data_IF_247916590085
#
_entry.id   IF_247916590085
#
_cell.length_a   1.000
_cell.length_b   1.000
_cell.length_c   1.000
_cell.angle_alpha   90.00
_cell.angle_beta   90.00
_cell.angle_gamma   90.00
#
_symmetry.space_group_name_H-M   'P 1'
#
loop_
_entity.id
_entity.type
_entity.pdbx_description
1 polymer ?
#
# COMPACT_ATOMS: atom_id res chain seq x y z
N UNK A 1 -13.16 11.82 -14.74
CA UNK A 1 -13.12 13.47 -13.41
C UNK A 1 -14.49 13.04 -12.37
N UNK A 2 -13.82 12.64 -10.97
CA UNK A 2 -15.00 12.85 -10.35
C UNK A 2 -15.34 14.01 -9.52
N UNK A 3 -16.33 14.61 -9.47
CA UNK A 3 -16.60 16.09 -8.39
C UNK A 3 -17.30 15.34 -7.14
N UNK A 4 -16.82 16.14 -5.84
CA UNK A 4 -17.57 16.11 -4.85
C UNK A 4 -17.77 17.24 -4.67
N UNK A 5 -18.28 17.82 -3.41
CA UNK A 5 -18.49 19.76 -2.83
C UNK A 5 -18.06 20.26 -2.67
N UNK A 6 -15.89 19.82 -2.40
CA UNK A 6 -14.76 20.78 -1.91
C UNK A 6 -13.82 20.28 -2.57
N UNK A 7 -13.99 19.37 -3.55
CA UNK A 7 -12.53 19.11 -3.98
C UNK A 7 -13.26 17.94 -5.57
N UNK A 8 -11.84 17.81 -7.02
CA UNK A 8 -12.46 17.14 -7.76
C UNK A 8 -10.86 16.25 -7.77
N UNK A 9 -11.00 14.73 -8.25
CA UNK A 9 -10.21 13.75 -8.61
C UNK A 9 -10.22 13.72 -10.34
N UNK A 10 -9.09 13.50 -10.61
CA UNK A 10 -8.54 13.19 -11.97
C UNK A 10 -8.49 11.35 -11.87
N UNK A 11 -9.05 10.89 -12.77
CA UNK A 11 -9.07 9.24 -12.88
C UNK A 11 -8.07 9.10 -14.68
N UNK A 12 -7.26 8.08 -14.13
CA UNK A 12 -6.37 7.95 -15.46
C UNK A 12 -6.61 6.28 -15.62
N UNK A 13 -8.12 5.81 -15.63
CA UNK A 13 -8.79 4.26 -16.12
C UNK A 13 -9.80 4.96 -16.51
N UNK A 14 -9.56 3.87 -17.89
CA UNK A 14 -11.17 3.49 -18.57
C UNK A 14 -11.84 2.95 -17.95
N UNK A 15 -11.98 2.14 -17.36
CA UNK A 15 -13.07 1.30 -16.08
C UNK A 15 -12.72 1.56 -14.79
N UNK A 16 -13.84 2.16 -14.50
CA UNK A 16 -14.06 2.43 -12.62
C UNK A 16 -15.10 1.50 -12.17
N UNK A 17 -15.04 1.35 -11.42
CA UNK A 17 -16.12 0.20 -10.38
C UNK A 17 -16.93 1.31 -9.69
N UNK A 18 -18.44 1.28 -10.19
CA UNK A 18 -19.10 2.10 -9.31
C UNK A 18 -18.82 2.05 -7.67
N UNK A 19 -18.11 1.47 -6.84
CA UNK A 19 -17.56 1.35 -5.27
C UNK A 19 -16.39 2.20 -4.99
N UNK A 20 -15.28 2.25 -6.05
CA UNK A 20 -14.39 3.05 -6.08
C UNK A 20 -14.51 4.53 -6.79
N UNK A 21 -15.78 4.66 -7.50
CA UNK A 21 -16.28 6.02 -7.56
C UNK A 21 -16.96 6.83 -6.48
N UNK A 22 -17.37 5.92 -5.80
CA UNK A 22 -18.50 6.39 -4.47
C UNK A 22 -16.94 6.70 -3.59
N UNK A 23 -16.13 5.60 -2.52
CA UNK A 23 -15.24 6.14 -2.06
C UNK A 23 -14.07 7.33 -2.48
N UNK A 24 -14.00 7.68 -3.88
CA UNK A 24 -13.44 8.88 -4.16
C UNK A 24 -14.32 10.11 -4.24
N UNK A 25 -15.81 9.90 -4.54
CA UNK A 25 -16.19 11.13 -4.19
C UNK A 25 -16.27 11.41 -2.61
N UNK A 26 -16.17 10.68 -1.54
CA UNK A 26 -16.64 10.66 -0.48
C UNK A 26 -15.37 11.73 -0.04
N UNK A 27 -13.97 11.02 -0.36
CA UNK A 27 -12.90 11.94 -0.03
C UNK A 27 -13.08 13.46 -0.62
N UNK A 28 -13.72 13.63 -2.17
CA UNK A 28 -13.37 15.14 -2.43
C UNK A 28 -14.53 15.56 -1.72
N UNK A 29 -15.76 15.09 -1.23
CA UNK A 29 -16.99 15.92 -0.48
C UNK A 29 -16.08 16.16 1.05
N UNK A 30 -14.87 16.01 0.94
CA UNK A 30 -14.07 16.57 2.44
C UNK A 30 -13.61 17.94 2.53
N UNK A 31 -13.81 18.80 3.49
CA UNK A 31 -13.41 20.11 3.00
C UNK A 31 -12.13 20.42 3.38
N UNK A 32 -11.57 18.92 4.48
CA UNK A 32 -10.26 19.19 4.58
C UNK A 32 -8.80 18.92 3.63
N UNK A 33 -10.13 17.73 2.30
CA UNK A 33 -9.39 17.87 1.27
C UNK A 33 -9.07 18.93 0.22
N UNK A 34 -9.91 20.21 0.68
CA UNK A 34 -9.76 21.13 -0.32
C UNK A 34 -8.39 21.40 -1.04
N UNK A 35 -8.22 21.81 -2.33
CA UNK A 35 -7.28 22.11 -2.94
C UNK A 35 -5.95 21.10 -2.99
N UNK A 36 -6.16 20.01 -2.47
CA UNK A 36 -5.57 18.93 -2.66
C UNK A 36 -5.71 18.71 -3.98
N UNK A 37 -4.33 17.64 -4.94
CA UNK A 37 -4.25 17.56 -6.08
C UNK A 37 -4.78 15.90 -6.02
N UNK A 38 -5.68 15.37 -5.96
CA UNK A 38 -6.20 14.18 -5.97
C UNK A 38 -5.64 14.02 -7.15
N UNK A 39 -5.17 12.27 -7.57
CA UNK A 39 -4.89 12.03 -8.48
C UNK A 39 -5.50 10.08 -8.43
N UNK A 40 -6.15 9.58 -9.97
CA UNK A 40 -6.10 7.76 -9.13
C UNK A 40 -5.76 7.62 -10.13
N UNK A 41 -4.86 6.38 -10.24
CA UNK A 41 -3.82 5.66 -10.84
C UNK A 41 -5.12 4.68 -12.03
N UNK A 42 -4.62 3.95 -13.05
CA UNK A 42 -5.43 3.22 -13.82
C UNK A 42 -5.80 1.77 -12.85
N UNK A 43 -4.57 1.35 -12.17
CA UNK A 43 -4.63 0.11 -10.93
C UNK A 43 -5.78 0.24 -10.42
N UNK A 44 -6.77 1.23 -10.03
CA UNK A 44 -7.78 1.65 -9.14
C UNK A 44 -8.78 0.72 -8.95
N UNK A 45 -9.15 0.62 -7.51
CA UNK A 45 -9.80 -0.43 -7.24
C UNK A 45 -10.40 -0.23 -5.67
N UNK A 46 -11.94 -0.49 -5.16
CA UNK A 46 -12.26 -0.17 -3.96
C UNK A 46 -11.34 -1.00 -2.93
N UNK A 47 -10.87 -0.38 -2.03
CA UNK A 47 -9.71 -0.20 -0.56
C UNK A 47 -10.56 0.13 0.78
N UNK A 48 -10.34 -0.27 1.90
CA UNK A 48 -10.68 0.29 3.15
C UNK A 48 -10.44 1.66 3.20
N UNK A 49 -11.32 2.35 3.35
CA UNK A 49 -11.53 3.77 3.68
C UNK A 49 -11.78 4.77 2.41
N UNK A 50 -10.25 4.43 1.53
CA UNK A 50 -10.25 4.64 -0.10
C UNK A 50 -10.14 3.76 -0.46
N UNK A 51 -10.08 4.40 -2.11
CA UNK A 51 -9.17 3.71 -3.15
C UNK A 51 -7.82 3.10 -3.01
N UNK A 52 -7.48 2.23 -3.59
CA UNK A 52 -5.76 1.52 -3.59
C UNK A 52 -5.89 2.06 -5.69
N UNK A 53 -4.60 2.75 -5.44
CA UNK A 53 -4.53 3.42 -6.79
C UNK A 53 -4.23 4.97 -6.53
N UNK A 54 -4.87 5.79 -5.33
CA UNK A 54 -4.62 7.07 -4.85
C UNK A 54 -3.49 7.33 -4.56
N UNK A 55 -3.04 9.08 -5.29
CA UNK A 55 -2.05 10.12 -5.15
C UNK A 55 -2.55 11.19 -4.53
N UNK A 56 -2.16 11.52 -3.24
CA UNK A 56 -2.62 13.15 -3.40
C UNK A 56 -1.79 13.87 -2.44
N UNK A 57 -1.68 15.24 -3.15
CA UNK A 57 -0.62 16.19 -2.31
C UNK A 57 -1.61 16.60 -1.09
N UNK A 58 -0.50 16.97 0.15
CA UNK A 58 -1.13 16.81 1.21
C UNK A 58 -0.16 17.82 1.99
N UNK A 59 -0.71 18.47 3.31
CA UNK A 59 -0.09 19.98 3.59
C UNK A 59 0.12 19.51 5.18
N UNK A 60 -0.73 19.92 5.91
CA UNK A 60 -0.90 19.97 7.29
C UNK A 60 -1.26 18.92 8.43
N UNK A 61 -1.88 18.11 7.45
CA UNK A 61 -3.09 16.59 7.92
C UNK A 61 -2.71 15.48 6.83
N UNK A 62 -3.15 14.28 7.54
CA UNK A 62 -3.06 13.29 7.06
C UNK A 62 -4.33 12.25 7.44
N UNK A 63 -4.98 11.30 6.55
CA UNK A 63 -5.46 9.95 7.08
C UNK A 63 -4.81 8.61 7.15
N UNK A 64 -4.09 8.44 8.05
CA UNK A 64 -3.62 7.05 8.00
C UNK A 64 -3.88 5.92 7.17
N UNK A 65 -5.25 5.57 7.31
CA UNK A 65 -6.26 4.66 6.61
C UNK A 65 -6.10 5.15 4.88
N UNK A 66 -5.33 6.69 4.44
CA UNK A 66 -5.24 6.87 3.14
C UNK A 66 -3.75 6.45 2.74
N UNK A 67 -2.93 6.09 3.90
CA UNK A 67 -1.38 5.75 3.65
C UNK A 67 -1.57 4.33 3.55
N UNK A 68 -2.43 3.78 3.74
CA UNK A 68 -2.75 1.77 3.70
C UNK A 68 -1.81 1.48 5.35
N UNK A 69 -2.53 0.36 5.33
CA UNK A 69 -2.54 -0.12 6.86
C UNK A 69 -0.82 -1.13 6.99
N UNK A 70 -0.51 -1.09 5.49
CA UNK A 70 0.86 -2.14 5.32
C UNK A 70 1.77 -0.72 4.95
N UNK A 71 2.10 0.14 5.90
CA UNK A 71 3.21 1.34 5.36
C UNK A 71 4.15 0.62 4.92
N UNK A 72 5.16 1.55 4.02
CA UNK A 72 6.23 0.92 2.93
C UNK A 72 6.23 -0.36 2.53
N UNK A 73 4.86 -1.00 2.39
CA UNK A 73 4.95 -1.97 1.34
C UNK A 73 5.18 -1.93 -0.19
N UNK A 74 5.66 -3.17 -0.33
CA UNK A 74 6.78 -2.59 -1.98
C UNK A 74 7.26 -3.36 -2.46
N UNK A 75 7.99 -3.74 -3.63
CA UNK A 75 9.38 -4.41 -3.82
C UNK A 75 10.51 -4.54 -3.95
N UNK A 76 10.90 -5.26 -3.94
CA UNK A 76 12.87 -5.77 -3.98
C UNK A 76 12.72 -6.46 -5.18
N UNK A 77 13.86 -5.90 -6.13
CA UNK A 77 14.47 -6.24 -7.24
C UNK A 77 15.88 -5.95 -7.29
N UNK A 78 16.17 -7.50 -7.77
CA UNK A 78 17.45 -7.73 -8.20
C UNK A 78 18.23 -8.60 -8.78
N UNK A 79 18.41 -8.16 -10.11
CA UNK A 79 18.85 -8.55 -11.06
C UNK A 79 20.27 -9.56 -11.03
N UNK A 80 20.20 -11.12 -11.28
CA UNK A 80 20.85 -11.64 -10.96
C UNK A 80 21.73 -12.17 -12.26
N UNK A 81 23.64 -12.34 -11.51
CA UNK A 81 24.01 -13.24 -13.00
C UNK A 81 24.25 -14.04 -13.47
N UNK A 82 23.24 -15.23 -12.63
CA UNK A 82 22.81 -16.69 -12.69
C UNK A 82 21.55 -16.76 -13.82
N UNK A 83 21.72 -17.36 -14.69
CA UNK A 83 21.07 -17.77 -15.87
C UNK A 83 20.20 -18.52 -15.89
N UNK A 84 20.37 -20.25 -14.59
CA UNK A 84 19.53 -21.08 -14.08
C UNK A 84 19.43 -21.00 -12.95
N UNK A 85 18.52 -21.42 -12.48
CA UNK A 85 18.28 -21.75 -11.22
C UNK A 85 17.27 -22.86 -10.51
N UNK A 86 18.03 -23.81 -9.63
CA UNK A 86 17.08 -25.11 -9.40
C UNK A 86 15.67 -24.27 -8.32
N UNK A 87 14.84 -24.64 -8.62
CA UNK A 87 13.60 -24.09 -8.84
C UNK A 87 12.82 -25.11 -6.94
N UNK A 88 12.85 -26.14 -6.99
CA UNK A 88 12.51 -26.75 -6.47
C UNK A 88 13.87 -26.59 -4.65
N UNK A 89 15.28 -26.28 -5.00
CA UNK A 89 15.57 -26.67 -3.66
C UNK A 89 15.71 -24.49 -3.24
N UNK A 90 15.05 -23.52 -4.45
CA UNK A 90 14.72 -22.36 -4.01
C UNK A 90 13.31 -22.48 -3.18
N UNK A 91 12.48 -23.04 -3.28
CA UNK A 91 11.24 -23.20 -3.28
C UNK A 91 11.57 -23.94 -1.67
N UNK A 92 12.16 -25.18 -1.07
CA UNK A 92 12.58 -25.90 0.11
C UNK A 92 13.38 -25.07 0.59
N UNK A 93 13.90 -24.01 0.26
CA UNK A 93 15.14 -22.81 1.22
C UNK A 93 14.10 -21.91 1.40
N UNK A 94 12.92 -21.35 0.69
CA UNK A 94 12.04 -20.28 1.18
C UNK A 94 11.26 -20.94 2.25
N UNK A 95 10.78 -22.10 2.19
CA UNK A 95 9.80 -22.78 3.02
C UNK A 95 10.71 -23.18 4.35
N UNK A 96 11.39 -23.37 4.64
CA UNK A 96 12.40 -23.82 5.26
C UNK A 96 12.79 -22.30 6.37
N UNK A 97 13.54 -21.34 5.79
CA UNK A 97 14.10 -19.94 6.42
C UNK A 97 13.25 -18.33 5.77
N UNK A 98 12.02 -18.67 5.28
CA UNK A 98 11.61 -17.38 5.18
C UNK A 98 9.65 -17.73 5.44
N UNK A 99 9.31 -17.40 7.38
CA UNK A 99 8.14 -17.54 7.81
C UNK A 99 7.44 -16.53 6.66
N UNK A 100 5.92 -17.52 6.65
CA UNK A 100 5.43 -16.93 5.91
C UNK A 100 3.90 -16.76 6.31
N UNK A 101 2.80 -15.70 5.81
CA UNK A 101 1.22 -16.13 6.51
C UNK A 101 1.77 -15.30 7.57
N UNK A 102 0.87 -15.75 9.24
CA UNK A 102 1.22 -14.95 10.06
C UNK A 102 2.37 -15.76 11.06
N UNK A 103 2.69 -16.54 10.90
CA UNK A 103 4.35 -16.52 11.11
C UNK A 103 5.47 -15.80 11.25
N UNK A 104 5.95 -15.90 12.15
CA UNK A 104 7.33 -14.97 12.34
C UNK A 104 8.49 -15.95 12.83
N UNK A 105 9.74 -15.32 12.79
CA UNK A 105 10.82 -16.03 13.38
C UNK A 105 10.64 -16.46 14.53
N UNK A 106 11.81 -17.57 15.04
CA UNK A 106 12.08 -17.98 16.07
C UNK A 106 12.77 -17.20 17.06
N UNK A 107 13.75 -16.39 16.42
CA UNK A 107 14.30 -15.20 17.05
C UNK A 107 14.83 -13.87 16.18
N UNK A 108 15.19 -13.21 16.68
CA UNK A 108 15.46 -11.70 15.44
C UNK A 108 16.46 -11.83 14.52
N UNK A 109 15.66 -11.09 13.54
CA UNK A 109 17.22 -11.24 12.62
C UNK A 109 18.57 -10.09 12.71
N UNK A 110 19.60 -10.55 11.94
CA UNK A 110 20.63 -9.53 12.85
C UNK A 110 19.96 -7.95 12.20
N UNK A 111 19.42 -8.47 10.93
CA UNK A 111 19.05 -6.66 10.72
C UNK A 111 18.32 -5.48 11.95
N UNK A 112 17.62 -6.38 12.96
CA UNK A 112 16.90 -5.76 14.29
C UNK A 112 18.38 -4.56 14.29
N UNK A 113 19.66 -4.90 14.77
CA UNK A 113 20.69 -4.00 14.86
C UNK A 113 20.70 -2.43 13.74
N UNK A 114 19.99 -2.52 12.66
CA UNK A 114 20.03 -1.21 11.70
C UNK A 114 18.78 -0.20 11.95
N UNK A 115 17.89 -0.94 13.48
CA UNK A 115 16.39 -0.17 13.40
C UNK A 115 16.45 -0.51 15.25
N UNK A 116 16.24 1.04 15.88
CA UNK A 116 15.51 1.31 16.91
C UNK A 116 13.69 1.23 17.16
N UNK A 117 13.29 0.46 17.62
CA UNK A 117 11.81 0.20 17.30
C UNK A 117 11.43 1.08 18.64
N UNK A 118 11.73 1.36 19.39
CA UNK A 118 11.59 1.97 21.05
C UNK A 118 11.84 3.52 20.53
N UNK A 119 12.04 4.19 19.29
CA UNK A 119 11.71 5.46 19.06
C UNK A 119 10.18 5.96 18.49
N UNK A 120 9.86 4.90 18.05
CA UNK A 120 8.45 5.30 17.67
C UNK A 120 7.46 5.46 18.77
N UNK A 121 6.53 6.64 18.46
CA UNK A 121 5.82 7.68 19.26
C UNK A 121 5.04 6.64 19.97
N UNK A 122 3.99 5.89 19.15
CA UNK A 122 3.21 5.12 19.58
C UNK A 122 3.72 4.03 19.73
N UNK A 123 4.98 3.24 20.20
CA UNK A 123 5.83 2.11 20.77
C UNK A 123 4.63 1.67 22.18
N UNK A 124 4.15 2.11 22.68
CA UNK A 124 3.69 1.75 23.75
C UNK A 124 2.28 1.07 23.32
N UNK A 125 1.93 1.07 22.36
CA UNK A 125 1.20 0.77 21.28
C UNK A 125 0.98 -0.70 20.56
N UNK A 126 1.82 -0.78 20.55
CA UNK A 126 2.72 -2.04 19.79
C UNK A 126 3.20 -3.14 20.08
N UNK A 127 3.15 -4.35 19.40
CA UNK A 127 4.08 -5.29 20.07
C UNK A 127 5.43 -5.39 19.09
N UNK A 128 5.93 -4.72 20.15
CA UNK A 128 7.74 -4.34 19.92
C UNK A 128 8.56 -5.94 19.22
N UNK A 129 8.37 -6.77 20.59
CA UNK A 129 8.63 -8.60 19.96
C UNK A 129 7.80 -9.11 19.22
N UNK A 130 7.43 -8.70 18.85
CA UNK A 130 6.28 -9.85 17.62
C UNK A 130 7.00 -8.91 16.13
N UNK A 131 7.29 -7.62 16.77
CA UNK A 131 7.69 -6.94 15.41
C UNK A 131 9.39 -7.07 15.25
N UNK A 132 9.91 -7.19 16.05
CA UNK A 132 11.43 -7.55 15.91
C UNK A 132 11.55 -9.18 15.25
N UNK A 133 10.69 -10.05 15.80
CA UNK A 133 10.80 -11.40 14.64
C UNK A 133 9.83 -11.59 13.61
N UNK A 134 9.58 -10.00 12.98
CA UNK A 134 8.82 -10.19 11.87
C UNK A 134 9.48 -9.90 10.80
N UNK A 135 10.67 -9.27 10.86
CA UNK A 135 12.10 -9.29 10.07
C UNK A 135 12.73 -10.26 8.97
N UNK A 136 12.23 -10.00 7.87
CA UNK A 136 13.07 -11.39 6.87
C UNK A 136 11.31 -12.44 6.85
N UNK A 137 10.15 -12.30 6.86
CA UNK A 137 9.13 -12.57 6.94
C UNK A 137 8.45 -12.16 6.05
N UNK A 138 7.51 -13.06 4.76
CA UNK A 138 7.06 -12.79 3.71
C UNK A 138 5.96 -12.07 3.85
N UNK A 139 5.09 -12.81 5.02
CA UNK A 139 3.43 -12.51 5.02
C UNK A 139 2.18 -13.34 4.26
N UNK A 140 1.56 -13.13 3.76
CA UNK A 140 0.49 -13.17 3.08
C UNK A 140 -0.48 -12.55 2.68
N UNK A 141 -1.70 -12.69 1.89
CA UNK A 141 -1.86 -11.67 0.54
C UNK A 141 -1.77 -11.93 -0.85
N UNK A 142 -1.23 -10.63 -1.28
CA UNK A 142 -0.74 -9.87 -2.51
C UNK A 142 0.69 -10.15 -2.33
N UNK A 143 1.91 -10.45 -1.06
CA UNK A 143 2.44 -10.94 -1.02
C UNK A 143 3.57 -12.05 -1.75
N UNK A 144 4.65 -11.81 -2.40
CA UNK A 144 5.17 -12.98 -3.31
C UNK A 144 6.69 -13.41 -3.28
N UNK A 145 7.52 -14.17 -3.62
CA UNK A 145 8.71 -14.27 -4.28
C UNK A 145 8.72 -14.79 -5.37
N UNK A 146 9.08 -13.96 -6.41
CA UNK A 146 9.36 -14.61 -7.71
C UNK A 146 10.68 -14.38 -8.01
N UNK A 147 10.84 -15.51 -9.15
CA UNK A 147 11.76 -15.19 -10.14
C UNK A 147 11.65 -15.05 -11.25
N UNK A 148 11.93 -14.04 -12.34
CA UNK A 148 10.95 -13.30 -13.14
C UNK A 148 12.36 -13.79 -14.77
N UNK A 149 12.13 -14.06 -15.64
CA UNK A 149 12.72 -13.94 -16.77
C UNK A 149 12.80 -13.11 -17.92
N UNK A 150 14.03 -12.20 -18.02
CA UNK A 150 13.35 -10.95 -19.12
C UNK A 150 13.95 -12.11 -20.39
N UNK A 151 13.21 -11.29 -21.46
CA UNK A 151 13.45 -12.21 -23.50
C UNK A 151 15.28 -12.35 -23.20
N UNK A 152 15.85 -11.42 -23.00
CA UNK A 152 17.11 -11.90 -23.15
C UNK A 152 18.07 -13.02 -22.38
N UNK A 153 16.77 -13.44 -21.65
CA UNK A 153 17.26 -14.72 -20.37
C UNK A 153 17.36 -14.17 -19.05
N UNK A 154 18.02 -12.77 -18.52
CA UNK A 154 18.09 -12.30 -17.26
C UNK A 154 17.13 -12.71 -16.54
N UNK A 155 17.84 -13.14 -15.56
CA UNK A 155 16.70 -13.56 -14.27
C UNK A 155 16.78 -12.37 -13.26
N UNK A 156 15.83 -12.07 -12.64
CA UNK A 156 15.17 -10.81 -11.31
C UNK A 156 14.93 -11.44 -10.14
N UNK A 157 15.19 -11.62 -9.20
CA UNK A 157 14.74 -12.33 -8.03
C UNK A 157 13.99 -10.51 -7.24
N UNK A 158 12.40 -11.07 -7.55
CA UNK A 158 11.25 -9.94 -7.19
C UNK A 158 10.76 -10.43 -5.79
N UNK A 159 10.87 -9.46 -4.45
CA UNK A 159 10.39 -9.84 -3.47
C UNK A 159 9.49 -8.91 -2.60
N UNK A 160 7.96 -9.30 -3.19
CA UNK A 160 7.19 -8.06 -2.28
C UNK A 160 6.53 -8.84 -1.01
N UNK A 161 7.19 -7.40 -0.13
CA UNK A 161 6.53 -7.97 0.98
C UNK A 161 6.31 -6.47 1.87
N UNK A 162 6.20 -5.88 2.94
CA UNK A 162 5.98 -4.81 4.11
C UNK A 162 6.47 -4.69 5.13
N UNK A 163 5.89 -3.88 5.81
CA UNK A 163 5.92 -3.58 7.52
C UNK A 163 5.08 -4.76 8.14
N UNK A 164 4.98 -5.19 7.62
CA UNK A 164 4.00 -6.88 8.61
C UNK A 164 2.96 -6.19 9.39
N UNK A 165 2.62 -6.63 10.53
CA UNK A 165 2.04 -5.89 11.30
C UNK A 165 1.96 -4.88 12.13
N UNK A 166 3.42 -4.29 12.17
CA UNK A 166 3.83 -3.54 12.96
C UNK A 166 3.24 -2.14 12.10
N UNK A 167 2.94 -2.23 10.72
CA UNK A 167 2.36 -1.19 10.21
C UNK A 167 0.82 -1.26 10.26
N UNK A 168 0.27 -2.39 10.93
CA UNK A 168 -1.16 -2.47 11.16
C UNK A 168 -1.04 -1.82 11.92
N UNK A 169 -0.56 -1.53 12.99
CA UNK A 169 -0.52 -1.31 14.51
C UNK A 169 -0.09 0.06 14.28
N UNK A 170 0.59 0.43 14.11
CA UNK A 170 1.13 2.20 13.85
C UNK A 170 -0.41 2.50 13.31
N UNK A 171 -0.98 2.22 12.01
CA UNK A 171 -2.28 3.21 11.23
C UNK A 171 -3.21 2.88 12.41
N UNK A 172 -3.57 2.08 12.60
CA UNK A 172 -4.68 1.98 13.17
C UNK A 172 -4.57 2.56 14.80
N UNK A 173 -3.26 2.82 15.60
CA UNK A 173 -3.36 3.71 16.75
C UNK A 173 -3.42 4.99 16.05
N UNK A 174 -3.00 5.76 15.36
CA UNK A 174 -2.82 7.19 14.48
C UNK A 174 -4.42 7.47 14.21
N UNK A 175 -5.38 6.27 13.73
CA UNK A 175 -6.61 6.20 12.95
C UNK A 175 -7.62 6.70 14.27
N UNK A 176 -6.98 5.76 15.09
CA UNK A 176 -8.34 6.04 16.77
C UNK A 176 -7.80 7.34 16.86
N UNK A 177 -6.05 8.03 17.41
CA UNK A 177 -5.90 9.04 17.82
C UNK A 177 -6.34 10.22 17.08
N UNK A 178 -6.98 10.13 15.97
CA UNK A 178 -7.70 11.20 14.97
C UNK A 178 -8.68 11.37 15.32
N UNK A 179 -9.49 9.88 15.27
CA UNK A 179 -11.12 10.07 15.52
C UNK A 179 -11.28 10.92 16.95
N UNK A 180 -10.42 10.49 18.26
CA UNK A 180 -10.50 10.58 19.32
C UNK A 180 -10.21 12.39 19.53
N UNK A 181 -9.18 12.94 18.70
CA UNK A 181 -8.87 14.48 18.74
C UNK A 181 -10.14 15.22 17.67
N UNK A 182 -10.91 14.40 16.63
CA UNK A 182 -11.69 15.01 16.03
C UNK A 182 -13.08 14.98 16.72
N UNK A 183 -13.62 14.23 17.80
CA UNK A 183 -14.27 14.42 18.82
C UNK A 183 -14.21 15.22 19.98
N UNK A 184 -13.12 14.87 19.90
CA UNK A 184 -12.37 16.45 21.29
C UNK A 184 -13.33 17.64 20.76
N UNK A 185 -12.52 18.28 19.61
CA UNK A 185 -12.45 19.74 19.15
C UNK A 185 -14.11 19.66 18.63
N UNK A 186 -14.96 18.91 18.72
CA UNK A 186 -16.58 19.15 18.52
C UNK A 186 -16.67 19.24 19.84
N UNK A 187 -16.53 18.87 20.80
CA UNK A 187 -17.27 18.68 21.93
C UNK A 187 -16.59 19.94 22.46
N UNK A 188 -15.23 20.71 22.46
CA UNK A 188 -15.09 22.01 22.94
C UNK A 188 -15.72 22.92 21.90
N UNK A 189 -15.72 22.56 20.61
CA UNK A 189 -16.81 23.92 19.79
C UNK A 189 -18.18 24.04 21.15
N UNK A 190 -19.03 22.59 20.99
CA UNK A 190 -20.39 23.17 21.20
C UNK A 190 -20.02 23.24 23.06
N UNK A 191 -19.19 22.96 23.88
CA UNK A 191 -18.75 24.18 24.83
C UNK A 191 -18.80 25.43 25.07
N UNK A 192 -17.93 25.76 23.78
CA UNK A 192 -17.59 27.23 23.68
C UNK A 192 -19.02 27.74 23.48
N UNK A 193 -19.75 27.10 22.49
CA UNK A 193 -21.18 28.35 22.03
C UNK A 193 -21.80 28.20 23.33
N UNK A 194 -22.06 26.97 24.14
CA UNK A 194 -23.09 27.25 25.26
C UNK A 194 -22.60 28.71 25.91
N UNK A 195 -20.99 28.15 26.09
CA UNK A 195 -20.49 29.48 27.38
C UNK A 195 -20.83 30.88 26.35
N UNK A 196 -20.65 30.91 24.85
CA UNK A 196 -20.36 32.58 24.52
C UNK A 196 -22.01 32.69 24.84
N UNK A 197 -23.16 32.32 24.42
CA UNK A 197 -24.48 32.34 24.54
C UNK A 197 -24.77 32.47 26.11
N UNK A 198 -24.01 32.12 27.26
CA UNK A 198 -24.61 32.14 28.43
C UNK A 198 -24.30 33.70 28.75
N UNK A 199 -22.63 33.91 28.27
CA UNK A 199 -22.41 35.41 28.83
C UNK A 199 -22.88 36.62 28.11
N UNK A 200 -23.37 36.31 27.01
CA UNK A 200 -24.28 37.09 26.46
C UNK A 200 -25.76 37.20 26.69
N UNK A 201 -25.98 36.70 28.15
CA UNK A 201 -27.74 36.43 28.14
C UNK A 201 -28.27 35.76 26.97
N UNK A 202 -28.28 35.11 26.09
CA UNK A 202 -28.75 34.39 24.76
C UNK A 202 -28.79 32.86 25.53
N UNK A 203 -29.35 32.71 26.74
CA UNK A 203 -29.27 30.87 27.02
C UNK A 203 -30.46 30.32 25.97
N UNK A 204 -31.88 31.27 26.08
CA UNK A 204 -33.04 30.64 25.26
C UNK A 204 -32.41 30.12 24.06
N UNK A 205 -31.55 30.58 23.10
CA UNK A 205 -30.85 30.72 21.91
C UNK A 205 -29.87 29.63 21.89
N UNK A 206 -29.68 28.93 22.78
CA UNK A 206 -28.77 27.61 22.64
C UNK A 206 -29.35 26.53 22.14
N UNK A 207 -30.34 26.32 22.66
CA UNK A 207 -31.21 24.87 21.76
C UNK A 207 -31.20 25.15 20.27
N UNK A 208 -31.38 26.41 19.57
CA UNK A 208 -31.45 26.97 18.19
C UNK A 208 -29.94 27.16 17.39
N UNK A 209 -29.04 27.56 18.65
CA UNK A 209 -27.60 27.62 17.90
C UNK A 209 -27.35 26.50 17.81
N UNK A 210 -27.38 25.45 18.44
CA UNK A 210 -26.78 24.09 18.48
C UNK A 210 -27.69 23.02 17.46
N UNK A 211 -28.29 23.25 16.95
CA UNK A 211 -29.50 22.76 16.30
C UNK A 211 -28.70 23.33 14.63
N UNK A 212 -28.67 24.67 14.68
CA UNK A 212 -27.57 24.71 13.58
C UNK A 212 -26.03 24.54 13.28
N UNK A 213 -25.34 24.39 14.80
CA UNK A 213 -24.51 23.65 14.68
C UNK A 213 -24.08 22.06 14.37
N UNK A 214 -25.71 21.52 14.47
CA UNK A 214 -25.68 20.46 14.03
C UNK A 214 -26.03 19.99 12.95
N UNK A 215 -26.62 21.15 12.35
CA UNK A 215 -26.99 21.05 10.70
C UNK A 215 -25.91 21.22 9.86
N UNK A 216 -24.74 21.74 10.44
CA UNK A 216 -23.34 22.13 10.31
C UNK A 216 -22.80 20.61 10.36
N UNK A 217 -23.02 20.01 11.41
CA UNK A 217 -22.50 18.80 11.73
C UNK A 217 -22.69 17.57 10.88
N UNK A 218 -23.74 17.61 9.83
CA UNK A 218 -24.10 16.51 8.68
C UNK A 218 -22.98 16.50 8.07
N UNK A 219 -21.92 17.34 8.19
CA UNK A 219 -20.52 16.90 7.87
C UNK A 219 -19.87 16.36 8.66
N UNK A 220 -20.07 15.06 9.26
CA UNK A 220 -19.21 14.18 9.94
C UNK A 220 -18.18 13.52 8.93
N UNK A 221 -17.28 14.06 9.57
CA UNK A 221 -15.85 12.97 8.90
C UNK A 221 -15.97 11.76 9.04
N UNK A 222 -15.80 10.94 7.54
CA UNK A 222 -16.93 9.34 8.15
C UNK A 222 -15.05 8.74 8.73
N UNK A 223 -15.69 7.81 9.86
CA UNK A 223 -14.81 7.20 10.74
C UNK A 223 -12.89 6.94 9.54
N UNK A 224 -13.08 6.47 8.42
CA UNK A 224 -12.29 5.59 7.95
C UNK A 224 -11.46 6.93 7.42
N UNK A 225 -12.19 7.98 7.07
CA UNK A 225 -11.42 9.67 6.90
C UNK A 225 -10.74 10.27 7.70
N UNK A 226 -11.20 9.99 9.27
CA UNK A 226 -10.35 10.60 10.51
C UNK A 226 -9.21 11.00 10.36
N UNK A 227 -8.81 12.32 10.46
CA UNK A 227 -7.40 12.60 10.08
C UNK A 227 -6.55 13.39 11.62
N UNK A 228 -5.36 13.16 11.16
CA UNK A 228 -4.74 13.62 12.45
C UNK A 228 -3.62 14.91 11.86
N UNK A 229 -3.46 16.22 12.71
CA UNK A 229 -2.93 17.63 12.70
C UNK A 229 -2.39 17.64 13.52
N UNK A 230 -1.30 18.78 13.21
CA UNK A 230 -0.68 19.01 14.40
C UNK A 230 0.48 18.47 15.33
N UNK A 231 0.43 18.46 16.94
CA UNK A 231 1.23 17.30 16.96
C UNK A 231 1.26 15.82 16.72
N UNK A 232 0.30 15.18 16.88
CA UNK A 232 -0.16 14.06 15.88
C UNK A 232 0.09 13.97 14.47
N UNK A 233 0.20 15.04 13.72
CA UNK A 233 0.70 14.37 12.19
C UNK A 233 2.41 14.47 11.98
N UNK A 234 2.85 15.20 13.03
CA UNK A 234 4.30 15.23 13.31
C UNK A 234 4.91 13.71 13.83
N UNK A 235 4.06 13.02 14.93
CA UNK A 235 4.57 12.00 15.67
C UNK A 235 3.99 11.10 14.14
N UNK A 236 2.70 11.16 13.76
CA UNK A 236 2.61 9.61 12.38
C UNK A 236 3.83 9.86 11.40
N UNK A 237 4.04 10.82 10.94
CA UNK A 237 5.12 11.05 10.24
C UNK A 237 6.34 10.46 10.40
N UNK A 238 6.82 10.78 11.88
CA UNK A 238 7.93 10.28 12.71
C UNK A 238 8.31 8.88 12.00
N UNK A 239 6.89 8.42 12.97
CA UNK A 239 6.56 6.72 13.10
C UNK A 239 6.27 6.33 11.84
N UNK A 240 6.09 6.68 10.93
CA UNK A 240 6.38 5.93 9.48
C UNK A 240 7.37 6.03 8.84
N UNK A 241 8.71 6.82 8.82
CA UNK A 241 9.54 6.55 8.82
C UNK A 241 10.45 5.51 9.00
N UNK A 242 10.01 5.21 10.07
CA UNK A 242 10.90 4.12 10.87
C UNK A 242 10.23 2.99 10.43
N UNK A 243 8.37 2.88 10.54
CA UNK A 243 7.57 1.65 9.71
C UNK A 243 8.14 1.55 8.01
N UNK A 244 8.28 2.48 7.35
CA UNK A 244 9.05 2.27 6.39
C UNK A 244 10.30 1.38 6.49
N UNK A 245 11.52 2.23 7.19
CA UNK A 245 12.69 1.52 7.25
C UNK A 245 12.62 0.09 7.49
N UNK A 246 11.66 0.07 8.21
CA UNK A 246 11.20 -1.52 8.62
C UNK A 246 11.23 -2.41 7.76
N UNK A 247 10.17 -2.31 6.50
CA UNK A 247 9.42 -2.68 5.75
C UNK A 247 10.52 -2.82 4.76
N UNK A 248 11.58 -1.82 4.70
CA UNK A 248 12.53 -2.09 3.96
C UNK A 248 13.63 -3.63 4.50
N UNK A 249 14.01 -3.06 5.40
CA UNK A 249 14.98 -4.06 5.78
C UNK A 249 14.33 -5.51 6.41
N UNK A 250 12.67 -5.66 6.29
CA UNK A 250 12.42 -6.86 5.84
C UNK A 250 13.09 -7.65 4.60
N UNK A 251 12.18 -6.75 3.50
CA UNK A 251 12.12 -7.58 2.09
C UNK A 251 13.73 -7.15 1.76
N UNK A 252 14.98 -6.94 2.26
CA UNK A 252 16.31 -6.87 2.26
C UNK A 252 16.31 -8.42 2.93
N UNK A 253 16.33 -8.72 4.32
CA UNK A 253 16.01 -9.61 5.07
C UNK A 253 15.75 -10.81 3.82
N UNK A 254 14.45 -10.99 3.67
CA UNK A 254 14.29 -11.98 2.73
C UNK A 254 15.19 -12.19 1.40
N UNK A 255 15.56 -11.35 0.72
CA UNK A 255 16.61 -11.43 -0.37
C UNK A 255 17.55 -11.72 -0.51
N UNK A 256 18.35 -11.29 1.14
CA UNK A 256 19.73 -11.90 1.67
C UNK A 256 19.46 -13.20 1.95
N UNK A 257 18.42 -13.77 2.58
CA UNK A 257 18.20 -15.07 2.72
C UNK A 257 18.11 -16.11 1.44
N UNK A 258 17.74 -15.57 1.05
CA UNK A 258 17.58 -16.07 -0.89
C UNK A 258 19.35 -16.19 -1.45
N UNK A 259 19.65 -14.74 -1.75
CA UNK A 259 20.84 -14.94 -2.32
C UNK A 259 22.08 -15.81 -1.48
N UNK A 260 22.31 -15.99 -0.13
CA UNK A 260 23.11 -16.63 0.02
C UNK A 260 23.16 -17.74 0.27
N UNK A 261 21.84 -18.48 0.54
CA UNK A 261 21.59 -19.61 0.95
C UNK A 261 21.42 -20.55 -0.53
N UNK A 262 20.97 -19.96 -1.69
CA UNK A 262 21.20 -20.46 -3.11
C UNK A 262 22.58 -20.04 -3.75
N UNK A 263 23.69 -19.24 -3.38
CA UNK A 263 24.66 -19.17 -3.74
C UNK A 263 24.52 -18.02 -5.03
N UNK A 264 23.09 -17.28 -5.02
CA UNK A 264 23.02 -16.48 -5.97
C UNK A 264 23.97 -14.74 -6.18
N UNK A 265 24.19 -14.69 -7.39
CA UNK A 265 24.85 -13.17 -7.52
C UNK A 265 24.29 -11.96 -7.69
N UNK A 266 24.03 -10.99 -6.36
CA UNK A 266 23.47 -9.71 -6.95
C UNK A 266 24.46 -9.06 -7.91
N UNK A 267 23.79 -8.23 -9.30
CA UNK A 267 24.25 -7.62 -9.80
C UNK A 267 23.64 -6.22 -9.84
N UNK A 268 23.02 -5.82 -9.32
CA UNK A 268 21.83 -4.61 -9.73
C UNK A 268 20.47 -4.99 -8.67
N UNK A 269 20.02 -3.75 -7.86
CA UNK A 269 19.05 -3.63 -6.94
C UNK A 269 18.58 -2.76 -6.75
N UNK A 270 17.07 -2.46 -7.02
CA UNK A 270 16.27 -1.54 -7.01
C UNK A 270 14.92 -1.48 -5.73
N UNK A 271 14.31 -0.53 -5.36
CA UNK A 271 12.95 -1.12 -4.45
C UNK A 271 12.20 0.26 -5.23
N UNK A 272 10.91 -0.57 -4.93
CA UNK A 272 9.60 0.44 -5.36
C UNK A 272 8.66 0.04 -4.30
N UNK A 273 8.37 0.97 -3.87
CA UNK A 273 7.27 1.71 -2.38
C UNK A 273 5.91 1.57 -2.57
N UNK A 274 4.85 1.61 -2.76
CA UNK A 274 3.41 1.64 -3.01
C UNK A 274 2.96 2.61 -1.64
N UNK A 275 2.88 2.44 -0.47
CA UNK A 275 2.09 2.58 0.60
C UNK A 275 2.92 3.81 1.36
N UNK A 276 2.68 5.02 1.43
CA UNK A 276 3.68 6.10 1.83
C UNK A 276 3.67 7.53 1.71
N UNK A 277 4.25 8.22 2.14
CA UNK A 277 4.22 9.70 2.12
C UNK A 277 5.62 10.31 1.69
N UNK A 278 6.16 10.87 0.76
CA UNK A 278 6.75 11.43 0.29
C UNK A 278 6.81 12.91 1.10
N UNK A 279 8.01 13.21 2.20
CA UNK A 279 7.82 13.91 3.10
C UNK A 279 8.36 15.07 2.13
N UNK A 280 9.01 14.84 1.63
CA UNK A 280 9.85 16.27 0.29
C UNK A 280 8.72 17.13 -0.33
N UNK A 281 8.28 16.29 -1.19
CA UNK A 281 7.08 16.76 -2.30
C UNK A 281 5.83 16.62 -1.48
N UNK A 282 6.13 16.23 -0.01
CA UNK A 282 3.90 16.60 0.73
C UNK A 282 2.97 15.80 -0.24
N UNK A 283 3.78 14.37 -1.25
CA UNK A 283 2.92 13.56 -2.02
C UNK A 283 2.48 12.27 -1.29
N UNK A 284 1.03 11.73 -0.68
CA UNK A 284 0.74 10.83 -0.53
C UNK A 284 0.54 9.79 -1.59
N UNK A 285 0.47 8.58 -1.56
CA UNK A 285 0.37 7.28 -2.31
C UNK A 285 0.07 6.20 -1.44
N UNK A 286 -1.09 5.45 -2.25
CA UNK A 286 -1.48 4.70 -1.14
C UNK A 286 -2.09 4.05 -2.76
N UNK A 287 -1.27 2.64 -2.82
CA UNK A 287 -0.89 1.63 -4.02
C UNK A 287 -0.70 2.32 -5.37
N UNK A 288 -0.52 3.62 -5.38
CA UNK A 288 0.64 3.84 -6.23
C UNK A 288 2.18 4.08 -5.68
N UNK A 289 3.20 4.19 -7.23
CA UNK A 289 4.47 4.13 -6.59
C UNK A 289 4.88 6.06 -7.23
N UNK A 290 6.12 5.88 -6.70
CA UNK A 290 7.04 6.70 -7.03
C UNK A 290 7.05 6.93 -8.57
N UNK A 291 7.35 7.83 -9.94
CA UNK A 291 7.40 7.60 -11.18
C UNK A 291 8.59 9.22 -11.43
N UNK A 292 9.16 10.14 -10.54
CA UNK A 292 10.13 10.75 -10.95
C UNK A 292 10.72 10.61 -12.41
N UNK A 293 11.30 11.78 -12.95
CA UNK A 293 12.43 11.70 -13.75
C UNK A 293 13.64 10.62 -14.10
N UNK A 294 13.42 9.49 -14.65
CA UNK A 294 14.07 9.31 -14.82
C UNK A 294 14.54 7.49 -13.50
N UNK A 295 13.86 7.54 -12.93
CA UNK A 295 13.21 6.47 -12.09
C UNK A 295 13.06 5.73 -12.25
N UNK A 296 13.69 4.48 -11.86
CA UNK A 296 13.61 2.64 -12.03
C UNK A 296 12.78 2.57 -11.36
N UNK A 297 11.55 1.81 -11.81
CA UNK A 297 10.28 0.82 -10.96
C UNK A 297 9.80 -0.10 -11.44
N UNK A 298 9.04 -0.63 -10.55
CA UNK A 298 9.02 -2.25 -11.03
C UNK A 298 6.60 -1.93 -10.51
N UNK A 299 6.17 -2.13 -11.86
CA UNK A 299 4.74 -2.58 -11.65
C UNK A 299 4.22 -4.25 -11.98
N UNK A 300 3.87 -4.73 -11.15
CA UNK A 300 3.74 -5.87 -11.21
C UNK A 300 2.15 -6.44 -11.57
N UNK A 301 2.12 -7.06 -12.76
CA UNK A 301 0.62 -7.22 -12.92
C UNK A 301 0.15 -8.45 -12.03
N UNK A 302 0.29 -9.54 -12.40
CA UNK A 302 0.26 -10.99 -11.34
C UNK A 302 1.08 -12.25 -11.78
N UNK A 303 0.83 -13.26 -11.31
CA UNK A 303 1.99 -14.66 -11.20
C UNK A 303 1.70 -15.27 -12.42
N UNK A 304 1.45 -14.79 -13.28
CA UNK A 304 1.31 -15.22 -15.04
C UNK A 304 2.34 -14.09 -16.08
N UNK A 305 1.40 -13.40 -15.73
CA UNK A 305 2.14 -12.18 -16.95
C UNK A 305 3.41 -11.62 -16.16
N UNK A 306 3.76 -11.65 -15.01
CA UNK A 306 4.66 -10.90 -14.59
C UNK A 306 4.88 -9.67 -14.41
N UNK A 307 5.79 -8.44 -14.38
CA UNK A 307 6.24 -7.72 -13.77
C UNK A 307 6.66 -6.33 -15.21
N UNK A 308 6.42 -5.50 -15.25
CA UNK A 308 7.25 -4.01 -15.84
C UNK A 308 7.84 -3.58 -15.18
N UNK A 309 9.25 -3.53 -15.48
CA UNK A 309 10.22 -2.61 -14.90
C UNK A 309 10.11 -1.20 -16.34
N UNK A 310 10.21 -0.25 -15.04
CA UNK A 310 9.98 0.92 -16.16
C UNK A 310 10.72 1.87 -15.60
N UNK A 311 10.60 3.35 -16.55
CA UNK A 311 11.56 4.60 -16.04
C UNK A 311 10.24 5.93 -16.00
N UNK A 312 10.64 6.10 -14.96
CA UNK A 312 9.73 7.31 -14.72
C UNK A 312 9.87 8.69 -15.06
N UNK A 313 8.42 9.53 -15.56
CA UNK A 313 8.92 10.63 -16.62
C UNK A 313 8.62 11.91 -16.25
N UNK A 314 8.51 12.09 -14.44
CA UNK A 314 8.08 13.06 -13.68
C UNK A 314 6.98 13.71 -14.17
N UNK A 315 5.79 13.21 -14.23
CA UNK A 315 4.05 13.63 -14.73
C UNK A 315 4.24 14.27 -13.65
N UNK A 316 4.16 15.99 -13.23
CA UNK A 316 3.33 16.51 -12.50
C UNK A 316 1.69 16.43 -12.39
N UNK A 317 0.98 16.34 -13.51
CA UNK A 317 0.07 16.05 -13.73
C UNK A 317 -0.47 14.83 -12.73
N UNK A 318 0.33 13.53 -12.74
CA UNK A 318 0.16 12.32 -11.77
C UNK A 318 0.77 12.59 -10.89
N UNK A 319 1.45 13.26 -10.08
CA UNK A 319 1.70 13.74 -8.57
C UNK A 319 3.22 12.84 -9.07
N UNK A 320 3.94 12.86 -10.02
CA UNK A 320 4.94 12.24 -10.36
C UNK A 320 5.16 10.73 -9.66
N UNK A 321 3.45 9.98 -10.02
CA UNK A 321 3.12 8.50 -9.55
C UNK A 321 2.71 7.81 -10.53
N UNK A 322 2.80 6.59 -10.78
CA UNK A 322 2.55 5.37 -11.43
C UNK A 322 1.74 4.61 -11.21
N UNK A 323 0.94 3.63 -11.48
CA UNK A 323 0.14 2.60 -10.73
C UNK A 323 1.03 1.14 -10.25
N UNK A 324 0.99 0.81 -8.91
CA UNK A 324 1.56 0.49 -8.16
C UNK A 324 1.18 -1.36 -8.69
N UNK A 325 0.35 -1.51 -9.54
CA UNK A 325 0.47 -2.99 -10.06
C UNK A 325 -0.72 -3.09 -11.46
N UNK A 326 -1.74 -3.72 -11.72
CA UNK A 326 -2.61 -4.30 -12.34
C UNK A 326 -4.11 -3.79 -11.63
N UNK A 327 -3.82 -4.14 -10.72
CA UNK A 327 -5.30 -3.88 -9.92
C UNK A 327 -6.17 -5.07 -9.47
N UNK A 328 -7.49 -5.13 -8.83
CA UNK A 328 -8.16 -6.08 -8.89
C UNK A 328 -9.55 -5.98 -9.45
N UNK A 329 -9.64 -6.68 -10.47
CA UNK A 329 -11.55 -7.38 -11.12
C UNK A 329 -12.60 -7.48 -10.03
N UNK A 330 -11.79 -8.42 -9.44
CA UNK A 330 -12.54 -9.23 -8.12
C UNK A 330 -12.48 -9.31 -6.82
N UNK A 331 -12.81 -8.70 -5.64
CA UNK A 331 -12.74 -8.79 -4.46
C UNK A 331 -11.92 -10.29 -4.11
N UNK A 332 -11.54 -10.74 -3.15
CA UNK A 332 -10.96 -11.44 -2.49
C UNK A 332 -11.85 -13.17 -2.34
N UNK A 333 -13.27 -12.40 -2.10
CA UNK A 333 -14.14 -13.27 -1.82
C UNK A 333 -14.73 -13.84 -3.08
N UNK A 334 -14.79 -13.27 -4.20
CA UNK A 334 -15.47 -13.23 -4.91
C UNK A 334 -14.97 -14.13 -5.76
N UNK A 335 -13.27 -13.78 -5.98
CA UNK A 335 -12.15 -14.79 -6.98
C UNK A 335 -12.62 -16.47 -6.44
N UNK A 336 -12.24 -15.98 -4.88
CA UNK A 336 -12.10 -17.40 -4.03
C UNK A 336 -13.83 -18.57 -4.01
N UNK A 337 -14.92 -17.43 -4.53
CA UNK A 337 -15.86 -18.40 -4.79
C UNK A 337 -16.40 -18.85 -6.18
N UNK A 338 -15.46 -17.67 -7.27
CA UNK A 338 -16.14 -17.95 -8.70
C UNK A 338 -14.81 -18.91 -9.93
N UNK A 339 -13.50 -18.57 -8.96
CA UNK A 339 -12.89 -19.27 -10.03
C UNK A 339 -12.68 -20.51 -9.74
N UNK A 340 -12.51 -21.26 -10.85
CA UNK A 340 -11.93 -22.67 -10.55
C UNK A 340 -10.55 -23.20 -10.38
N UNK A 341 -10.11 -24.28 -9.53
CA UNK A 341 -8.84 -24.65 -9.84
C UNK A 341 -8.41 -25.37 -11.40
N UNK A 342 -9.01 -25.96 -11.91
CA UNK A 342 -8.91 -26.38 -13.32
C UNK A 342 -8.07 -25.20 -14.03
N UNK A 343 -8.96 -23.96 -13.94
CA UNK A 343 -8.69 -22.80 -14.97
C UNK A 343 -7.52 -22.32 -14.12
N UNK A 344 -7.25 -22.05 -12.90
CA UNK A 344 -6.19 -21.70 -12.45
C UNK A 344 -4.65 -22.27 -12.22
N UNK A 345 -4.45 -23.70 -12.20
CA UNK A 345 -3.86 -24.27 -12.52
C UNK A 345 -3.28 -24.23 -14.28
N UNK A 346 -4.78 -24.10 -14.97
CA UNK A 346 -3.97 -24.10 -16.59
C UNK A 346 -3.65 -22.22 -16.74
N UNK A 347 -3.94 -22.07 -16.23
CA UNK A 347 -3.12 -20.29 -16.46
C UNK A 347 -2.24 -19.74 -15.53
N UNK A 348 -1.56 -21.28 -15.06
CA UNK A 348 0.02 -21.19 -14.25
C UNK A 348 0.73 -21.90 -15.09
N UNK A 349 0.47 -22.54 -16.09
CA UNK A 349 1.11 -23.00 -16.99
C UNK A 349 2.68 -22.71 -17.29
N UNK A 350 3.67 -23.67 -16.93
CA UNK A 350 4.99 -22.57 -17.60
C UNK A 350 5.57 -22.02 -16.36
N UNK A 351 5.01 -21.70 -15.37
CA UNK A 351 5.64 -20.94 -14.33
C UNK A 351 5.65 -22.12 -12.80
N UNK A 352 6.98 -22.57 -12.56
CA UNK A 352 7.08 -23.35 -11.42
C UNK A 352 6.81 -23.18 -10.01
N UNK A 353 5.65 -23.64 -9.53
CA UNK A 353 4.66 -22.76 -8.57
C UNK A 353 4.34 -24.40 -7.55
N UNK A 354 4.72 -24.09 -5.89
CA UNK A 354 4.22 -25.05 -5.58
C UNK A 354 2.57 -24.63 -4.18
N UNK A 355 2.82 -23.41 -4.69
CA UNK A 355 1.80 -22.50 -4.36
C UNK A 355 0.11 -22.27 -4.92
N UNK A 356 -0.06 -22.87 -6.03
CA UNK A 356 -1.52 -23.24 -7.02
C UNK A 356 -2.17 -24.34 -5.90
N UNK A 357 -2.77 -23.77 -5.63
CA UNK A 357 -4.17 -24.07 -4.35
C UNK A 357 -5.34 -23.48 -4.24
N UNK A 358 -6.29 -24.39 -3.09
CA UNK A 358 -7.18 -23.57 -3.27
C UNK A 358 -7.33 -22.22 -2.28
N UNK A 359 -6.20 -22.06 -1.65
CA UNK A 359 -6.19 -21.20 -0.29
C UNK A 359 -5.34 -19.89 -1.06
N UNK A 360 -4.57 -19.84 -2.31
CA UNK A 360 -4.03 -18.72 -2.99
C UNK A 360 -5.10 -18.77 -4.34
N UNK A 361 -6.19 -19.34 -4.70
CA UNK A 361 -6.86 -19.28 -5.60
C UNK A 361 -7.47 -17.61 -6.03
N UNK A 362 -8.08 -17.22 -4.75
CA UNK A 362 -7.88 -15.46 -4.61
C UNK A 362 -6.90 -14.68 -5.25
N UNK A 363 -5.63 -14.49 -5.67
CA UNK A 363 -4.51 -14.59 -6.07
C UNK A 363 -4.63 -14.83 -7.71
N UNK A 364 -5.11 -15.70 -8.62
CA UNK A 364 -4.77 -15.98 -9.41
C UNK A 364 -5.22 -15.32 -10.55
N UNK A 365 -3.99 -15.17 -11.79
CA UNK A 365 -4.40 -14.40 -12.62
C UNK A 365 -5.28 -13.53 -13.27
N UNK A 366 -6.44 -14.31 -12.95
CA UNK A 366 -7.97 -14.02 -13.24
C UNK A 366 -8.81 -13.14 -12.41
N UNK A 367 -8.32 -12.61 -11.28
CA UNK A 367 -8.32 -11.92 -10.05
C UNK A 367 -7.86 -10.67 -10.72
N UNK A 368 -7.05 -9.94 -11.85
CA UNK A 368 -6.50 -8.91 -12.25
C UNK A 368 -7.09 -8.24 -13.24
N UNK A 369 -6.68 -7.13 -13.33
CA UNK A 369 -7.05 -6.47 -15.00
C UNK A 369 -6.04 -6.78 -15.60
N UNK A 370 -6.18 -6.89 -17.14
CA UNK A 370 -5.06 -7.64 -18.12
C UNK A 370 -3.81 -6.53 -18.35
N UNK A 371 -3.03 -7.35 -18.25
CA UNK A 371 -2.21 -6.73 -18.94
C UNK A 371 -1.97 -5.58 -19.75
N UNK A 372 -2.67 -5.95 -21.19
CA UNK A 372 -3.04 -4.50 -22.11
C UNK A 372 -3.39 -3.43 -21.81
N UNK A 373 -4.41 -3.57 -21.03
CA UNK A 373 -5.33 -2.56 -19.83
C UNK A 373 -4.23 -1.55 -19.50
N UNK A 374 -3.53 -2.39 -18.55
CA UNK A 374 -2.43 -1.42 -17.82
C UNK A 374 -1.39 -0.94 -18.56
N UNK A 375 -0.73 -1.68 -19.96
CA UNK A 375 0.09 -1.23 -20.95
C UNK A 375 -0.38 -0.02 -21.59
N UNK A 376 -1.50 0.50 -22.04
CA UNK A 376 -2.17 1.10 -22.47
C UNK A 376 -2.44 2.51 -21.77
N UNK A 377 -2.32 2.28 -20.71
CA UNK A 377 -2.91 3.73 -19.89
C UNK A 377 -1.37 4.15 -19.01
N UNK A 378 -0.07 3.57 -18.88
CA UNK A 378 0.86 4.11 -18.12
C UNK A 378 1.75 5.07 -18.90
N UNK A 379 1.60 5.28 -19.98
CA UNK A 379 2.42 5.75 -21.03
C UNK A 379 2.49 7.12 -20.83
N UNK A 380 1.54 7.98 -20.44
CA UNK A 380 1.82 9.40 -19.74
C UNK A 380 2.75 9.56 -18.45
N UNK A 381 3.33 8.38 -17.95
CA UNK A 381 3.61 8.53 -16.30
C UNK A 381 4.97 7.74 -16.21
N UNK A 382 5.02 6.65 -17.14
CA UNK A 382 6.59 6.03 -17.26
C UNK A 382 6.31 5.38 -18.87
N UNK A 383 7.88 5.18 -18.66
CA UNK A 383 7.69 4.57 -20.27
C UNK A 383 8.79 2.96 -19.59
N UNK A 384 7.64 2.17 -20.43
CA UNK A 384 8.19 0.50 -20.29
C UNK A 384 9.48 0.07 -20.55
N UNK A 385 10.64 0.02 -20.16
CA UNK A 385 11.85 -0.33 -20.02
C UNK A 385 12.60 -2.34 -20.79
N UNK A 386 11.14 -2.71 -19.46
CA UNK A 386 11.26 -4.62 -20.18
C UNK A 386 10.26 -4.84 -19.31
N UNK A 387 9.93 -6.25 -20.17
CA UNK A 387 8.87 -6.77 -19.34
C UNK A 387 9.41 -8.04 -19.13
N UNK A 388 9.39 -8.55 -17.77
CA UNK A 388 9.97 -9.47 -16.78
C UNK A 388 8.85 -10.55 -16.56
N UNK A 389 8.98 -11.98 -17.03
CA UNK A 389 7.77 -13.23 -16.77
C UNK A 389 8.29 -13.86 -15.65
N UNK A 390 6.87 -14.33 -15.11
CA UNK A 390 7.54 -15.47 -14.23
C UNK A 390 7.78 -16.82 -14.49
N UNK A 391 9.32 -17.48 -13.92
CA UNK A 391 9.25 -18.42 -14.28
C UNK A 391 9.44 -19.58 -12.92
N UNK A 392 9.21 -19.20 -11.47
CA UNK A 392 9.33 -19.22 -10.47
C UNK A 392 8.29 -18.40 -9.34
N UNK A 393 7.00 -18.96 -9.22
CA UNK A 393 6.31 -17.92 -7.99
C UNK A 393 6.08 -18.68 -6.68
N UNK A 394 6.18 -18.28 -5.32
CA UNK A 394 6.14 -18.41 -4.30
C UNK A 394 4.95 -17.47 -3.96
N UNK A 395 3.50 -18.07 -2.94
CA UNK A 395 2.46 -17.47 -2.21
C UNK A 395 2.59 -18.12 -1.49
N UNK A 396 1.94 -17.29 -0.44
CA UNK A 396 1.53 -17.76 0.84
C UNK A 396 -0.01 -17.55 0.97
N UNK A 397 -0.50 -18.84 1.62
CA UNK A 397 -1.57 -18.52 2.30
C UNK A 397 -2.00 -17.69 3.35
N UNK A 398 -2.97 -16.76 3.51
CA UNK A 398 -3.46 -16.06 4.83
C UNK A 398 -3.57 -16.69 6.37
#
# INVERSE_FOLDING_TARGET
EIRGRYNTALCYTSALEEKAAEQIRTVCDQEEFAGCRIRIMPDVHAGKGCTIGTTMTISDKVVPGMVGVDIGCGMETVRLAEREIDFAALDALIRREVPSGRNVRGGEHPFNAEIDLSELRCAHSVSLDWARRSIGTLGGGNHFIEIDRAENGTLYLVVHSGSRYLGTQVCAYYQEQGQLALRRGAQERVNALIAEYRAAGRQREIRSALKELDGERVKRIPKDLAYVEGELFEDYIHDMHITQRFAALNRKAITDVILRGMGLTKVEEFTTVHNYIDTEKMILRKGSVSAEAGEKLLIPINMRDGSLICIGKGNEEWNCSAPHGAGRIMSRTQAAAQLSMDEYAAEMEGVWSSCVSPETIDESPMAYKPFDEIVAEIGPTAEIAEHIRPVYNFKAAE
#
